data_IF_039729083758
#
_entry.id   IF_039729083758
#
_cell.length_a   1.000
_cell.length_b   1.000
_cell.length_c   1.000
_cell.angle_alpha   90.00
_cell.angle_beta   90.00
_cell.angle_gamma   90.00
#
_symmetry.space_group_name_H-M   'P 1'
#
loop_
_entity.id
_entity.type
_entity.pdbx_description
1 polymer ?
#
# COMPACT_ATOMS: atom_id res chain seq x y z
N UNK A 1 0.18 -17.05 3.85
CA UNK A 1 2.08 -16.26 3.45
C UNK A 1 3.20 -16.10 4.36
N UNK A 2 2.94 -16.19 5.92
CA UNK A 2 3.79 -16.59 6.81
C UNK A 2 4.97 -17.79 6.51
N UNK A 3 3.90 -19.06 6.09
CA UNK A 3 4.59 -20.36 5.55
C UNK A 3 5.19 -20.59 4.35
N UNK A 4 4.95 -19.52 3.07
CA UNK A 4 4.78 -20.11 2.06
C UNK A 4 6.33 -18.40 1.71
N UNK A 5 5.93 -17.52 2.92
CA UNK A 5 7.56 -16.72 1.91
C UNK A 5 8.56 -17.28 2.14
N UNK A 6 9.02 -17.63 3.26
CA UNK A 6 10.12 -18.29 3.53
C UNK A 6 10.47 -19.26 2.29
N UNK A 7 9.67 -20.44 1.46
CA UNK A 7 10.04 -21.12 0.07
C UNK A 7 10.30 -20.38 -0.89
N UNK A 8 9.47 -18.71 -1.18
CA UNK A 8 9.68 -18.19 -2.32
C UNK A 8 10.87 -17.31 -2.06
N UNK A 9 11.77 -17.16 -1.10
CA UNK A 9 12.20 -16.09 -0.39
C UNK A 9 11.74 -14.84 -1.00
N UNK A 10 10.63 -14.52 -0.52
CA UNK A 10 9.64 -13.36 -0.57
C UNK A 10 9.61 -12.33 0.30
N UNK A 11 9.79 -11.28 0.19
CA UNK A 11 9.09 -10.52 1.12
C UNK A 11 7.56 -9.95 1.54
N UNK A 12 7.41 -10.11 3.04
CA UNK A 12 5.94 -10.16 3.08
C UNK A 12 5.43 -8.26 3.65
N UNK A 13 4.78 -7.80 2.72
CA UNK A 13 4.05 -6.48 2.85
C UNK A 13 2.74 -6.54 3.06
N UNK A 14 2.41 -5.76 4.16
CA UNK A 14 0.81 -5.56 4.35
C UNK A 14 0.58 -4.12 4.03
N UNK A 15 -0.32 -4.02 3.54
CA UNK A 15 -0.83 -2.52 2.81
C UNK A 15 -1.63 -2.07 3.58
N UNK A 16 -1.98 -1.54 4.48
CA UNK A 16 -3.62 -0.86 5.19
C UNK A 16 -4.04 -0.22 3.66
N UNK A 17 -5.28 -0.69 4.09
CA UNK A 17 -6.19 -0.17 3.20
C UNK A 17 -6.47 1.53 3.34
N UNK A 18 -6.58 2.71 2.28
CA UNK A 18 -7.41 4.00 2.67
C UNK A 18 -8.13 3.79 3.82
N UNK A 19 -8.22 4.95 4.49
CA UNK A 19 -9.93 5.18 5.38
C UNK A 19 -9.65 3.98 6.17
N UNK A 20 -8.77 3.05 6.48
CA UNK A 20 -8.52 2.42 7.97
C UNK A 20 -7.73 2.56 8.51
N UNK A 21 -7.86 2.09 9.96
CA UNK A 21 -6.26 2.02 10.88
C UNK A 21 -6.12 3.39 11.16
N UNK A 22 -5.00 3.76 10.59
CA UNK A 22 -4.52 5.02 10.57
C UNK A 22 -4.35 5.64 9.34
N UNK A 23 -4.31 5.10 8.48
CA UNK A 23 -4.71 5.31 6.55
C UNK A 23 -5.34 6.35 6.34
N UNK A 24 -5.51 7.77 6.97
CA UNK A 24 -6.58 8.50 6.93
C UNK A 24 -5.87 9.81 5.72
N UNK A 25 -6.41 10.23 4.51
CA UNK A 25 -6.13 11.15 3.66
C UNK A 25 -6.19 12.49 4.10
N UNK A 26 -7.52 12.57 4.87
CA UNK A 26 -7.84 13.64 5.02
C UNK A 26 -7.82 14.06 6.87
N UNK A 27 -7.09 12.74 7.76
CA UNK A 27 -7.06 12.41 8.95
C UNK A 27 -8.56 12.47 9.50
N UNK A 28 -8.48 13.40 11.04
CA UNK A 28 -10.00 13.30 11.22
C UNK A 28 -10.92 13.32 10.39
N UNK A 29 -11.07 14.35 9.45
CA UNK A 29 -11.61 14.45 8.34
C UNK A 29 -12.32 14.12 7.29
N UNK A 30 -11.57 12.42 7.56
CA UNK A 30 -11.92 11.64 6.15
C UNK A 30 -13.27 11.74 6.14
N UNK A 31 -13.84 11.38 7.22
CA UNK A 31 -15.70 11.09 6.88
C UNK A 31 -16.73 12.17 6.89
N UNK A 32 -16.08 13.63 7.43
CA UNK A 32 -16.98 14.54 7.97
C UNK A 32 -17.69 15.43 6.56
N UNK A 33 -17.17 15.00 5.06
CA UNK A 33 -17.71 15.21 3.69
C UNK A 33 -18.43 14.48 2.93
N UNK A 34 -19.18 14.85 2.15
CA UNK A 34 -19.08 13.63 0.62
C UNK A 34 -18.05 13.62 -0.18
N UNK A 35 -17.63 14.87 -0.38
CA UNK A 35 -16.17 14.82 -1.20
C UNK A 35 -14.93 14.37 -0.29
N UNK A 36 -14.81 14.02 0.60
CA UNK A 36 -13.93 13.79 1.64
C UNK A 36 -14.48 12.25 1.51
N UNK A 37 -15.28 11.41 1.70
CA UNK A 37 -15.70 10.31 1.88
C UNK A 37 -15.70 9.62 0.00
N UNK A 38 -15.36 10.50 -0.68
CA UNK A 38 -15.74 10.00 -2.00
C UNK A 38 -14.26 9.69 -2.86
N UNK A 39 -12.83 9.33 -2.03
CA UNK A 39 -12.06 9.49 -2.06
C UNK A 39 -11.85 7.69 -1.92
N UNK A 40 -13.12 7.13 -1.19
CA UNK A 40 -12.89 5.58 -0.64
C UNK A 40 -13.43 4.57 -1.22
N UNK A 41 -12.77 4.62 -2.67
CA UNK A 41 -13.00 3.49 -3.76
C UNK A 41 -12.35 2.51 -3.98
N UNK A 42 -12.72 1.52 -4.58
CA UNK A 42 -11.17 0.35 -4.62
C UNK A 42 -10.19 0.55 -6.10
N UNK A 43 -10.85 1.54 -7.02
CA UNK A 43 -9.84 2.27 -8.08
C UNK A 43 -8.84 2.96 -7.30
N UNK A 44 -8.73 3.61 -6.22
CA UNK A 44 -8.23 4.75 -5.52
C UNK A 44 -7.34 3.74 -4.54
N UNK A 45 -7.83 2.75 -4.39
CA UNK A 45 -7.14 1.96 -2.96
C UNK A 45 -6.27 0.85 -3.95
N UNK A 46 -6.23 0.50 -5.26
CA UNK A 46 -5.59 -0.49 -5.85
C UNK A 46 -4.57 0.66 -7.00
N UNK A 47 -4.98 1.69 -7.17
CA UNK A 47 -3.93 2.98 -6.95
C UNK A 47 -2.80 3.16 -6.45
N UNK A 48 -3.23 3.57 -4.79
CA UNK A 48 -2.24 3.25 -3.75
C UNK A 48 -1.47 1.99 -3.59
N UNK A 49 -1.45 0.82 -4.00
CA UNK A 49 -1.26 -0.21 -4.07
C UNK A 49 -0.05 -0.31 -4.78
N UNK A 50 0.03 -0.17 -6.60
CA UNK A 50 -0.10 0.33 -7.47
C UNK A 50 1.51 1.34 -6.92
N UNK A 51 1.33 1.97 -6.77
CA UNK A 51 2.50 3.21 -5.93
C UNK A 51 3.27 2.84 -5.02
N UNK A 52 2.60 1.79 -4.36
CA UNK A 52 3.27 1.42 -3.45
C UNK A 52 4.46 0.27 -3.87
N UNK A 53 3.88 -0.38 -4.39
CA UNK A 53 5.10 -1.48 -4.89
C UNK A 53 6.10 -0.40 -5.91
N UNK A 54 5.59 -0.35 -6.43
CA UNK A 54 6.69 1.13 -7.39
C UNK A 54 7.39 1.63 -6.74
N UNK A 55 7.21 2.15 -5.78
CA UNK A 55 8.26 2.62 -4.34
C UNK A 55 9.33 1.74 -3.54
N UNK A 56 8.60 0.41 -3.68
CA UNK A 56 8.91 -0.22 -2.81
C UNK A 56 10.35 -1.01 -3.61
N UNK A 57 10.00 -1.23 -4.65
CA UNK A 57 10.90 -1.71 -5.94
C UNK A 57 12.27 -1.04 -6.06
N UNK A 58 11.43 0.59 -6.11
CA UNK A 58 12.79 1.46 -6.70
C UNK A 58 13.90 1.94 -5.47
N UNK A 59 12.69 1.95 -4.21
CA UNK A 59 13.35 2.97 -3.40
C UNK A 59 14.12 1.79 -1.82
N UNK A 60 13.81 0.83 -1.67
CA UNK A 60 13.54 -0.43 -0.81
C UNK A 60 14.19 -1.54 -1.67
N UNK A 61 14.20 -1.91 -2.66
CA UNK A 61 14.86 -3.70 -2.68
C UNK A 61 15.50 -2.77 -4.39
N UNK A 62 15.62 -1.67 -4.74
CA UNK A 62 16.17 -1.29 -5.87
C UNK A 62 17.54 -1.87 -6.02
N UNK A 63 18.55 -1.95 -4.88
CA UNK A 63 19.54 -2.42 -4.32
C UNK A 63 19.55 -3.89 -4.67
N UNK A 64 18.70 -4.81 -4.20
CA UNK A 64 18.72 -6.02 -4.57
C UNK A 64 18.39 -6.44 -5.91
N UNK A 65 17.34 -5.80 -6.90
CA UNK A 65 17.06 -6.56 -8.23
C UNK A 65 17.91 -5.87 -8.66
N UNK A 66 19.35 -5.32 -8.98
CA UNK A 66 20.14 -4.82 -9.44
C UNK A 66 21.25 -5.90 -9.76
N UNK A 67 21.13 -7.11 -8.98
CA UNK A 67 22.38 -8.06 -8.63
C UNK A 67 21.77 -9.41 -9.97
N UNK A 68 20.87 -9.36 -10.60
CA UNK A 68 20.31 -10.46 -11.60
C UNK A 68 20.55 -10.02 -13.20
#
# INVERSE_FOLDING_TARGET
MWDLAPEFNAAVVFAEHRFYGKSHPFGKQSYTTIQNLGYLSSEQALGDFALLIRHLKNKTFGGLVRKF
#
